data_IF_340776703960
#
_entry.id   IF_340776703960
#
_cell.length_a   1.000
_cell.length_b   1.000
_cell.length_c   1.000
_cell.angle_alpha   90.00
_cell.angle_beta   90.00
_cell.angle_gamma   90.00
#
_symmetry.space_group_name_H-M   'P 1'
#
loop_
_entity.id
_entity.type
_entity.pdbx_description
1 polymer ?
#
# COMPACT_ATOMS: atom_id res chain seq x y z
N UNK A 1 -3.82 -33.80 7.77
CA UNK A 1 -3.21 -32.40 7.16
C UNK A 1 -4.09 -32.02 6.30
N UNK A 2 -4.96 -31.17 6.41
CA UNK A 2 -5.89 -30.16 6.02
C UNK A 2 -4.80 -29.31 4.93
N UNK A 3 -5.57 -29.72 3.76
CA UNK A 3 -4.81 -29.12 1.97
C UNK A 3 -5.80 -28.44 1.63
N UNK A 4 -4.72 -26.37 1.71
CA UNK A 4 -5.33 -25.88 1.20
C UNK A 4 -5.60 -25.51 -0.12
N UNK A 5 -6.75 -24.75 -1.37
CA UNK A 5 -5.81 -24.63 -2.26
C UNK A 5 -5.70 -23.23 -2.27
N UNK A 6 -4.17 -22.36 -3.36
CA UNK A 6 -3.52 -21.24 -3.00
C UNK A 6 -4.86 -20.34 -2.93
N UNK A 7 -6.13 -20.10 -3.12
CA UNK A 7 -6.81 -18.97 -2.84
C UNK A 7 -7.08 -18.59 -1.19
N UNK A 8 -7.12 -20.05 -0.86
CA UNK A 8 -7.68 -20.50 0.45
C UNK A 8 -6.77 -20.14 1.55
N UNK A 9 -5.14 -20.58 1.22
CA UNK A 9 -3.90 -20.37 1.63
C UNK A 9 -4.01 -18.91 1.59
N UNK A 10 -4.12 -18.28 0.69
CA UNK A 10 -3.52 -16.53 0.61
C UNK A 10 -4.76 -16.12 1.25
N UNK A 11 -6.23 -15.70 1.87
CA UNK A 11 -6.85 -15.54 2.66
C UNK A 11 -6.71 -16.04 3.78
N UNK A 12 -6.15 -17.35 4.87
CA UNK A 12 -5.63 -17.58 5.87
C UNK A 12 -4.64 -16.99 6.14
N UNK A 13 -3.65 -16.66 5.22
CA UNK A 13 -2.33 -15.89 5.27
C UNK A 13 -2.37 -14.00 5.73
N UNK A 14 -4.27 -13.50 5.46
CA UNK A 14 -3.95 -12.02 4.91
C UNK A 14 -2.98 -11.95 3.83
N UNK A 15 -2.68 -12.21 2.65
CA UNK A 15 -1.68 -11.86 1.64
C UNK A 15 -2.47 -11.50 0.25
N UNK A 16 -2.18 -10.98 -0.49
CA UNK A 16 -2.90 -11.19 -1.67
C UNK A 16 -2.43 -12.32 -2.36
N UNK A 17 -2.91 -12.85 -3.48
CA UNK A 17 -2.97 -14.60 -4.51
C UNK A 17 -1.77 -13.99 -5.30
N UNK A 18 -1.45 -12.63 -5.51
CA UNK A 18 -0.25 -12.64 -6.38
C UNK A 18 1.22 -12.98 -5.47
N UNK A 19 1.06 -12.55 -4.22
CA UNK A 19 1.85 -12.88 -3.02
C UNK A 19 2.08 -14.05 -2.62
N UNK A 20 1.71 -14.75 -2.64
CA UNK A 20 1.59 -16.39 -1.91
C UNK A 20 2.03 -17.35 -3.58
N UNK A 21 1.52 -16.84 -5.04
CA UNK A 21 1.98 -17.22 -5.74
C UNK A 21 3.08 -16.89 -6.18
N UNK A 22 3.94 -15.97 -5.76
CA UNK A 22 5.54 -15.41 -6.00
C UNK A 22 6.24 -16.26 -4.87
N UNK A 23 5.55 -16.61 -3.85
CA UNK A 23 6.34 -17.25 -2.50
C UNK A 23 6.97 -18.58 -2.94
N UNK A 24 5.50 -19.46 -3.78
CA UNK A 24 5.78 -20.39 -4.00
C UNK A 24 6.60 -20.49 -5.13
N UNK A 25 6.52 -19.67 -6.35
CA UNK A 25 7.89 -19.60 -7.09
C UNK A 25 9.47 -19.43 -6.26
N UNK A 26 9.21 -18.79 -5.50
CA UNK A 26 10.73 -18.66 -4.77
C UNK A 26 10.93 -19.38 -3.57
N UNK A 27 10.37 -20.55 -3.42
CA UNK A 27 10.47 -21.85 -2.80
C UNK A 27 10.43 -21.17 -1.63
N UNK A 28 9.82 -19.89 -0.91
CA UNK A 28 9.24 -19.44 0.42
C UNK A 28 8.25 -20.59 1.00
N UNK A 29 7.19 -20.65 0.28
CA UNK A 29 5.93 -21.30 0.80
C UNK A 29 6.27 -23.09 0.06
N UNK A 30 6.19 -24.00 0.96
CA UNK A 30 6.30 -25.53 0.94
C UNK A 30 4.59 -25.67 0.47
N UNK A 31 4.85 -26.22 -1.24
CA UNK A 31 3.33 -26.80 -1.41
C UNK A 31 3.74 -27.75 -2.33
N UNK A 32 2.15 -28.78 -2.22
CA UNK A 32 2.70 -30.11 -2.83
C UNK A 32 1.36 -30.00 -3.68
N UNK A 33 1.63 -31.01 -5.12
CA UNK A 33 0.77 -31.14 -6.02
C UNK A 33 0.11 -32.11 -6.37
N UNK A 34 -1.48 -31.52 -6.69
CA UNK A 34 -1.85 -32.93 -7.04
C UNK A 34 -2.07 -33.40 -8.03
N UNK A 35 -2.40 -34.70 -8.82
CA UNK A 35 -2.60 -35.10 -9.89
C UNK A 35 -2.68 -34.14 -11.38
N UNK A 36 -3.57 -33.27 -11.04
CA UNK A 36 -4.12 -32.44 -11.43
C UNK A 36 -2.90 -31.07 -12.09
N UNK A 37 -2.01 -31.23 -10.94
CA UNK A 37 -0.71 -30.00 -11.52
C UNK A 37 -0.93 -28.84 -10.18
N UNK A 38 -2.18 -28.96 -9.84
CA UNK A 38 -2.20 -27.74 -9.05
C UNK A 38 -2.13 -27.41 -7.55
N UNK A 39 -1.01 -26.63 -7.28
CA UNK A 39 -0.56 -26.31 -5.87
C UNK A 39 -1.65 -26.44 -4.84
N UNK A 40 -1.22 -27.15 -3.52
CA UNK A 40 -1.57 -26.99 -2.32
C UNK A 40 -0.99 -26.18 -1.22
N UNK A 41 -1.44 -26.13 0.01
CA UNK A 41 -0.75 -25.42 1.14
C UNK A 41 -0.78 -26.59 1.89
N UNK A 42 -0.09 -27.11 3.05
CA UNK A 42 -0.76 -27.68 4.51
C UNK A 42 -0.93 -26.40 5.87
N UNK A 43 -2.34 -27.18 6.62
CA UNK A 43 -2.25 -26.55 7.83
C UNK A 43 -1.07 -26.13 8.12
N UNK A 44 -0.33 -26.83 8.49
CA UNK A 44 1.26 -26.87 9.16
C UNK A 44 1.68 -25.73 8.44
N UNK A 45 2.18 -25.92 6.97
CA UNK A 45 2.70 -24.42 6.76
C UNK A 45 2.33 -23.14 7.03
N UNK A 46 1.23 -23.49 6.76
CA UNK A 46 0.06 -21.79 6.93
C UNK A 46 0.56 -21.48 8.23
N UNK A 47 0.23 -22.56 9.57
CA UNK A 47 0.86 -22.14 11.09
C UNK A 47 2.41 -21.68 11.10
N UNK A 48 2.98 -22.51 10.77
CA UNK A 48 4.72 -21.89 10.34
C UNK A 48 4.49 -20.45 9.34
N UNK A 49 4.01 -20.02 8.33
CA UNK A 49 4.15 -18.72 8.18
C UNK A 49 3.57 -17.64 8.41
N UNK A 50 2.30 -18.08 9.74
CA UNK A 50 1.67 -17.07 10.40
C UNK A 50 2.65 -16.64 11.80
N UNK A 51 3.11 -17.92 12.35
CA UNK A 51 3.71 -17.81 13.30
C UNK A 51 5.31 -16.78 13.15
N UNK A 52 5.50 -16.82 12.10
CA UNK A 52 6.95 -16.00 11.02
C UNK A 52 6.46 -14.45 11.00
N UNK A 53 4.74 -14.44 10.89
CA UNK A 53 4.76 -12.97 10.64
C UNK A 53 4.39 -11.98 11.82
N UNK A 54 5.47 -12.00 12.85
CA UNK A 54 5.40 -11.34 13.88
C UNK A 54 6.49 -11.08 14.82
N UNK A 55 7.41 -10.65 14.85
CA UNK A 55 7.31 -9.10 14.22
C UNK A 55 9.21 -9.17 13.66
N UNK A 56 9.36 -9.73 12.14
CA UNK A 56 11.10 -9.18 11.81
C UNK A 56 10.74 -8.97 10.31
N UNK A 57 11.39 -7.51 9.88
CA UNK A 57 11.69 -7.45 8.49
C UNK A 57 11.03 -7.25 7.79
N UNK A 58 10.46 -5.90 7.02
CA UNK A 58 10.59 -5.39 6.21
C UNK A 58 11.44 -6.00 5.18
N UNK A 59 10.30 -5.79 4.19
CA UNK A 59 10.77 -6.11 2.41
C UNK A 59 11.24 -5.15 2.15
N UNK A 60 13.19 -5.54 2.65
CA UNK A 60 14.44 -5.17 1.73
C UNK A 60 14.34 -5.74 0.73
N UNK A 61 13.52 -5.10 -0.38
CA UNK A 61 14.02 -5.03 -1.91
C UNK A 61 13.00 -4.78 -2.34
N UNK A 62 12.88 -3.35 -2.53
CA UNK A 62 13.18 -2.02 -3.51
C UNK A 62 13.07 -1.06 -2.23
N UNK A 63 14.50 -0.07 -3.21
CA UNK A 63 14.80 0.73 -2.23
C UNK A 63 15.25 1.18 -0.86
N UNK A 64 16.09 0.09 -0.62
CA UNK A 64 16.72 0.38 0.60
C UNK A 64 17.76 0.94 0.55
N UNK A 65 17.90 1.74 -0.41
CA UNK A 65 19.51 3.11 -0.46
C UNK A 65 19.01 4.36 0.39
N UNK A 66 17.67 4.62 -0.33
CA UNK A 66 17.17 5.87 0.20
C UNK A 66 16.42 6.39 1.33
N UNK A 67 15.65 5.33 1.98
CA UNK A 67 15.04 5.34 3.75
C UNK A 67 16.24 5.58 4.79
N UNK A 68 17.42 5.60 4.16
CA UNK A 68 18.71 5.31 5.34
C UNK A 68 19.05 6.42 5.13
N UNK A 69 18.92 7.49 4.38
CA UNK A 69 19.04 9.30 4.32
C UNK A 69 18.64 9.66 5.24
N UNK A 70 16.94 10.05 5.63
CA UNK A 70 16.16 10.49 6.25
C UNK A 70 15.93 9.65 7.81
N UNK A 71 17.49 9.60 8.54
CA UNK A 71 17.32 9.63 9.76
C UNK A 71 17.19 10.44 10.66
N UNK A 72 16.18 10.44 11.71
CA UNK A 72 16.14 11.32 12.52
C UNK A 72 14.32 11.91 12.49
N UNK A 73 13.71 11.47 11.55
CA UNK A 73 12.15 11.81 11.36
C UNK A 73 11.12 11.02 12.52
N UNK A 74 10.99 11.66 13.58
CA UNK A 74 9.25 10.74 14.19
C UNK A 74 8.34 10.81 12.99
N UNK A 75 8.17 11.26 11.87
CA UNK A 75 7.02 10.74 10.98
C UNK A 75 7.07 9.40 10.92
N UNK A 76 5.77 9.28 11.10
CA UNK A 76 6.00 7.49 10.83
C UNK A 76 4.90 7.02 9.64
N UNK A 77 4.13 8.16 8.84
CA UNK A 77 3.73 7.81 7.44
C UNK A 77 4.42 7.91 6.45
N UNK A 78 4.75 7.25 5.78
CA UNK A 78 5.93 7.72 4.59
C UNK A 78 5.52 6.75 3.44
N UNK A 79 5.60 7.54 2.42
CA UNK A 79 4.60 7.06 1.48
C UNK A 79 5.25 7.26 0.03
N UNK A 80 6.21 6.34 -0.98
CA UNK A 80 6.79 6.39 -1.60
C UNK A 80 5.80 6.52 -2.99
N UNK A 81 6.37 7.69 -3.62
CA UNK A 81 5.72 7.81 -4.93
C UNK A 81 6.57 8.75 -6.33
N UNK A 82 5.75 9.22 -7.14
CA UNK A 82 6.87 10.27 -7.83
C UNK A 82 5.65 11.45 -8.19
N UNK A 83 6.39 12.46 -8.39
CA UNK A 83 5.89 13.79 -8.63
C UNK A 83 4.88 14.17 -9.61
N UNK A 84 3.57 14.36 -9.84
CA UNK A 84 3.23 14.24 -11.27
C UNK A 84 2.53 16.18 -11.26
N UNK A 85 3.02 16.59 -10.61
CA UNK A 85 2.91 18.22 -11.01
C UNK A 85 3.06 19.12 -9.80
N UNK A 86 3.55 20.40 -9.75
CA UNK A 86 4.33 21.14 -9.42
C UNK A 86 3.81 22.41 -9.77
N UNK A 87 3.35 23.11 -9.15
CA UNK A 87 2.65 24.92 -9.23
C UNK A 87 2.98 25.38 -7.90
N UNK A 88 3.69 26.44 -8.44
CA UNK A 88 4.12 28.11 -7.76
C UNK A 88 3.15 28.64 -7.60
N UNK A 89 2.62 29.43 -6.39
CA UNK A 89 2.03 30.66 -6.82
C UNK A 89 2.54 31.60 -5.31
N UNK A 90 3.27 32.75 -5.54
CA UNK A 90 3.53 33.70 -4.33
C UNK A 90 4.58 32.94 -3.39
N UNK A 91 3.98 32.45 -2.15
CA UNK A 91 4.80 32.15 -1.03
C UNK A 91 4.79 30.62 -1.58
N UNK A 92 3.55 30.03 -1.79
CA UNK A 92 3.15 28.48 -1.54
C UNK A 92 3.34 28.16 -2.76
N UNK A 93 3.67 26.69 -2.38
CA UNK A 93 3.50 25.78 -3.67
C UNK A 93 2.84 24.70 -3.41
N UNK A 94 2.20 23.91 -4.34
CA UNK A 94 1.28 22.98 -4.48
C UNK A 94 2.05 21.81 -5.30
N UNK A 95 2.14 20.27 -4.50
CA UNK A 95 2.78 19.49 -5.63
C UNK A 95 1.56 18.38 -5.34
N UNK A 96 1.48 17.72 -6.69
CA UNK A 96 0.72 16.56 -6.75
C UNK A 96 1.83 15.17 -6.77
N UNK A 97 1.44 13.93 -6.65
CA UNK A 97 2.41 12.95 -6.24
C UNK A 97 1.29 11.82 -6.71
N UNK A 98 1.65 10.83 -7.16
CA UNK A 98 1.20 9.56 -7.20
C UNK A 98 1.79 8.75 -6.65
N UNK A 99 1.05 7.53 -5.29
CA UNK A 99 1.22 7.00 -4.77
C UNK A 99 0.29 5.59 -5.15
N UNK A 100 1.48 4.85 -5.34
CA UNK A 100 0.64 3.41 -6.28
C UNK A 100 -0.54 4.01 -6.86
N UNK A 101 -1.70 3.99 -7.16
CA UNK A 101 -2.91 3.73 -7.84
C UNK A 101 -3.73 5.07 -7.01
N UNK A 102 -3.35 5.67 -6.19
CA UNK A 102 -3.51 6.88 -5.60
C UNK A 102 -3.03 8.35 -5.70
N UNK A 103 -3.45 9.57 -5.75
CA UNK A 103 -3.30 11.14 -5.97
C UNK A 103 -3.26 11.57 -4.44
N UNK A 104 -1.92 12.00 -3.93
CA UNK A 104 -1.69 13.27 -2.81
C UNK A 104 -1.24 14.34 -3.37
N UNK A 105 -2.00 14.72 -2.73
CA UNK A 105 -1.83 16.67 -2.89
C UNK A 105 -0.72 17.04 -1.45
N UNK A 106 0.12 17.86 -1.50
CA UNK A 106 0.52 18.53 -0.41
C UNK A 106 0.61 20.21 -1.03
N UNK A 107 0.80 21.15 0.29
CA UNK A 107 1.15 22.35 0.21
C UNK A 107 2.28 22.76 0.73
N UNK A 108 3.16 23.18 0.25
CA UNK A 108 4.33 23.58 0.91
C UNK A 108 4.97 24.77 0.20
N UNK A 109 6.03 25.44 1.34
CA UNK A 109 6.00 26.98 0.58
C UNK A 109 6.90 26.67 -0.33
N UNK A 110 7.21 27.57 -1.21
CA UNK A 110 7.82 28.06 -2.66
C UNK A 110 9.34 27.73 -2.42
N UNK A 111 10.22 28.04 -1.56
CA UNK A 111 11.31 28.00 -1.08
C UNK A 111 11.90 26.84 -1.25
N UNK A 112 10.72 25.73 -0.64
CA UNK A 112 11.21 24.31 -0.04
C UNK A 112 11.04 23.77 -1.72
N UNK A 113 9.94 23.79 -1.93
CA UNK A 113 10.41 23.63 -3.72
C UNK A 113 11.49 23.58 -4.51
N UNK A 114 11.70 24.88 -4.32
CA UNK A 114 13.30 25.57 -4.97
C UNK A 114 14.31 24.48 -4.19
N UNK A 115 14.53 24.76 -3.34
CA UNK A 115 15.66 23.82 -2.75
C UNK A 115 15.44 22.24 -2.53
N UNK A 116 14.30 21.63 -2.70
CA UNK A 116 14.65 20.31 -3.16
C UNK A 116 14.82 20.06 -4.39
N UNK A 117 14.64 21.34 -5.58
CA UNK A 117 14.82 21.28 -6.96
C UNK A 117 14.00 20.21 -7.32
N UNK A 118 12.41 19.84 -6.99
CA UNK A 118 10.99 18.85 -7.35
C UNK A 118 10.25 19.26 -9.04
N UNK A 119 10.46 18.81 -9.58
CA UNK A 119 10.07 18.60 -10.69
C UNK A 119 9.09 17.70 -11.23
N UNK A 120 8.20 17.25 -12.17
CA UNK A 120 7.09 16.83 -12.85
C UNK A 120 8.55 15.19 -12.82
N UNK A 121 8.07 13.92 -12.56
CA UNK A 121 8.84 13.00 -12.98
C UNK A 121 9.73 12.64 -12.03
N UNK A 122 9.87 13.49 -10.95
CA UNK A 122 11.00 13.33 -9.82
C UNK A 122 10.53 12.05 -9.04
N UNK A 123 11.45 11.31 -8.31
CA UNK A 123 10.69 10.49 -7.35
C UNK A 123 10.67 10.90 -5.71
N UNK A 124 10.49 10.98 -5.03
CA UNK A 124 9.56 11.48 -3.72
C UNK A 124 9.23 10.74 -2.98
N UNK A 125 9.56 11.14 -1.64
CA UNK A 125 8.84 10.51 -0.38
C UNK A 125 8.37 11.65 -0.05
N UNK A 126 6.60 11.38 0.26
CA UNK A 126 5.95 12.30 1.47
C UNK A 126 5.76 11.56 3.24
N UNK A 127 5.79 12.41 3.38
CA UNK A 127 6.34 12.44 4.91
C UNK A 127 5.37 13.11 6.01
N UNK A 128 4.36 12.14 6.65
CA UNK A 128 3.17 12.91 7.05
C UNK A 128 3.06 12.30 8.72
N UNK A 129 3.07 13.39 9.61
CA UNK A 129 3.46 13.50 11.29
C UNK A 129 1.81 12.30 11.52
N UNK A 130 2.16 11.56 12.39
CA UNK A 130 1.04 10.45 12.58
C UNK A 130 -0.01 11.25 13.15
N UNK A 131 0.06 12.55 14.05
CA UNK A 131 -0.54 13.29 14.74
C UNK A 131 -2.29 14.60 13.69
N UNK A 132 -1.35 14.14 12.33
CA UNK A 132 -2.26 15.35 11.37
C UNK A 132 -2.98 14.52 10.42
N UNK A 133 -3.09 12.97 10.78
CA UNK A 133 -3.63 12.04 9.67
C UNK A 133 -5.30 12.47 10.50
N UNK A 134 -6.76 11.95 9.75
CA UNK A 134 -8.00 12.28 9.99
C UNK A 134 -8.31 10.82 9.33
N UNK A 135 -9.28 9.80 10.11
CA UNK A 135 -9.77 8.91 9.58
C UNK A 135 -11.41 8.96 9.79
N UNK A 136 -12.06 8.24 8.80
CA UNK A 136 -13.50 7.98 8.58
C UNK A 136 -14.18 7.13 8.48
N UNK A 137 -15.55 6.80 8.98
CA UNK A 137 -15.81 5.55 8.59
C UNK A 137 -16.57 5.44 7.02
N UNK A 138 -16.47 4.90 6.02
CA UNK A 138 -17.80 4.90 4.98
C UNK A 138 -18.91 4.43 5.48
N UNK A 139 -19.37 5.54 5.19
CA UNK A 139 -21.12 5.66 5.44
C UNK A 139 -21.89 5.23 4.14
N UNK A 140 -22.70 4.33 4.48
CA UNK A 140 -23.86 3.56 3.46
C UNK A 140 -24.85 5.06 3.15
N UNK A 141 -24.46 5.13 2.01
CA UNK A 141 -25.60 6.26 1.48
C UNK A 141 -27.10 5.62 1.19
N UNK A 142 -27.93 5.78 2.15
CA UNK A 142 -28.96 5.35 1.61
C UNK A 142 -30.10 6.46 1.08
N UNK A 143 -30.27 5.58 -0.24
CA UNK A 143 -31.09 6.60 -1.76
C UNK A 143 -32.48 6.94 -0.92
N UNK A 144 -32.74 8.42 -0.60
CA UNK A 144 -34.00 8.63 -0.04
C UNK A 144 -35.06 8.01 -0.74
N UNK A 145 -36.36 7.55 -0.60
CA UNK A 145 -37.41 7.13 -1.76
C UNK A 145 -37.57 8.05 -2.24
N UNK A 146 -37.82 7.84 -3.97
CA UNK A 146 -38.14 8.70 -5.11
C UNK A 146 -39.56 8.79 -4.85
N UNK A 147 -40.38 10.17 -3.82
CA UNK A 147 -41.71 10.12 -5.04
C UNK A 147 -42.32 10.24 -6.21
N UNK A 148 -43.11 9.00 -6.10
CA UNK A 148 -43.73 8.28 -7.09
C UNK A 148 -45.00 9.89 -7.03
N UNK A 149 -44.47 10.32 -8.63
CA UNK A 149 -45.60 11.29 -9.08
C UNK A 149 -46.62 10.28 -9.52
N UNK A 150 -47.92 10.63 -8.74
CA UNK A 150 -49.25 10.37 -9.43
C UNK A 150 -49.56 11.38 -10.71
N UNK A 151 -49.29 10.25 -11.76
CA UNK A 151 -50.24 11.01 -12.81
C UNK A 151 -51.80 11.01 -12.71
N UNK A 152 -52.10 12.19 -13.10
CA UNK A 152 -53.91 11.96 -13.03
C UNK A 152 -53.85 12.59 -14.66
#
# INVERSE_FOLDING_TARGET
>A
MALFTMRSAAEQLGVAYSTLKRWVHTGHVRTTRTEGGHHRVSDNEIARLISRQEPEGRSRRASAGDDELLVGLSARNRLHGFVEEVRIDGLLAQIRMRVGDQSLTAVITADAVRALKLRRGDDALAIIKSTEVMIARAGHVVEAPRKRARKT
#
